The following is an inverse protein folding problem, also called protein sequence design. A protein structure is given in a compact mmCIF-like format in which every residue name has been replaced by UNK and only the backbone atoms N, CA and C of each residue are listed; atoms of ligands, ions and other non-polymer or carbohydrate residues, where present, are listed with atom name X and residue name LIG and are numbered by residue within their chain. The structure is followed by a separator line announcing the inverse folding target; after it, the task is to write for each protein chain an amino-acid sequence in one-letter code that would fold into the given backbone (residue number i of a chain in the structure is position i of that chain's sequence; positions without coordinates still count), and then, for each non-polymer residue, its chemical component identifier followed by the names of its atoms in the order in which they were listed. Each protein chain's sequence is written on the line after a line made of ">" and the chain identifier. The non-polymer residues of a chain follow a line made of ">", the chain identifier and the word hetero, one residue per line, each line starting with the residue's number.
data_IF_991383385225
#
_entry.id   IF_991383385225
#
_cell.length_a   1.000
_cell.length_b   1.000
_cell.length_c   1.000
_cell.angle_alpha   90.00
_cell.angle_beta   90.00
_cell.angle_gamma   90.00
#
_symmetry.space_group_name_H-M   'P 1'
#
loop_
_entity.id
_entity.type
_entity.pdbx_description
1 polymer ?
#
# COMPACT_ATOMS: atom_id res chain seq x y z
N UNK A 1 19.24 -1.81 13.13
CA UNK A 1 19.42 -1.37 11.82
C UNK A 1 18.95 -2.43 11.22
N UNK A 2 19.35 -2.24 9.22
CA UNK A 2 18.33 -2.75 8.23
C UNK A 2 18.56 -3.86 8.38
N UNK A 3 19.84 -4.58 8.54
CA UNK A 3 20.38 -5.91 8.91
C UNK A 3 19.80 -6.80 9.99
N UNK A 4 19.55 -6.04 10.99
CA UNK A 4 18.39 -6.77 12.13
C UNK A 4 17.45 -7.27 12.20
N UNK A 5 16.65 -5.83 11.54
CA UNK A 5 14.78 -5.64 11.01
C UNK A 5 15.29 -7.61 9.88
N UNK A 6 15.84 -7.43 8.66
CA UNK A 6 16.27 -8.30 7.88
C UNK A 6 16.24 -9.77 8.88
N UNK A 7 17.03 -10.42 9.38
CA UNK A 7 17.14 -11.37 10.59
C UNK A 7 15.65 -11.43 11.21
N UNK A 8 15.37 -10.26 12.26
CA UNK A 8 14.16 -10.63 12.86
C UNK A 8 12.51 -11.15 11.99
N UNK A 9 12.89 -10.88 10.40
CA UNK A 9 11.58 -10.73 9.14
C UNK A 9 12.12 -12.10 9.00
N UNK A 10 13.08 -13.11 9.03
CA UNK A 10 13.68 -14.17 7.75
C UNK A 10 13.54 -14.01 7.08
N UNK A 11 13.89 -12.83 6.38
CA UNK A 11 13.78 -12.38 5.14
C UNK A 11 15.40 -12.07 4.36
N UNK A 12 16.45 -13.22 5.61
CA UNK A 12 17.90 -12.58 5.76
C UNK A 12 18.24 -13.69 4.19
N UNK A 13 17.59 -14.60 3.96
CA UNK A 13 18.26 -15.67 2.96
C UNK A 13 18.26 -14.46 1.15
N UNK A 14 19.35 -15.64 0.24
CA UNK A 14 18.97 -14.95 -1.20
C UNK A 14 18.80 -15.43 -2.45
N UNK A 15 18.74 -15.05 -3.68
CA UNK A 15 17.92 -15.36 -4.26
C UNK A 15 18.90 -16.16 -5.63
N UNK A 16 18.94 -17.23 -6.01
CA UNK A 16 19.99 -17.86 -6.78
C UNK A 16 19.37 -18.12 -8.07
N UNK A 17 20.26 -17.82 -9.20
CA UNK A 17 19.19 -18.07 -10.63
C UNK A 17 20.31 -19.51 -10.87
N UNK A 18 18.96 -20.54 -11.17
CA UNK A 18 19.65 -22.24 -11.68
C UNK A 18 19.03 -22.33 -13.11
N UNK A 19 19.93 -23.19 -13.25
CA UNK A 19 19.37 -23.83 -14.69
C UNK A 19 18.30 -24.60 -14.50
N UNK A 20 17.65 -24.57 -15.56
CA UNK A 20 15.94 -25.31 -15.87
C UNK A 20 16.52 -26.37 -16.82
N UNK A 21 16.13 -27.78 -16.20
CA UNK A 21 16.23 -28.67 -17.04
C UNK A 21 14.92 -29.89 -17.31
N UNK A 22 14.65 -29.71 -18.65
CA UNK A 22 13.25 -30.66 -18.83
C UNK A 22 13.20 -32.38 -18.31
N UNK A 23 11.92 -32.77 -17.96
CA UNK A 23 12.19 -34.08 -17.60
C UNK A 23 13.10 -35.14 -18.97
N UNK A 24 13.37 -34.87 -19.51
CA UNK A 24 14.20 -35.31 -20.81
C UNK A 24 15.59 -35.34 -20.98
N UNK A 25 15.70 -34.60 -19.55
CA UNK A 25 17.55 -34.17 -19.40
C UNK A 25 17.85 -32.93 -20.30
N UNK A 26 17.15 -32.27 -21.24
CA UNK A 26 17.39 -31.07 -21.54
C UNK A 26 17.73 -29.92 -21.66
N UNK A 27 18.62 -28.56 -21.30
CA UNK A 27 18.46 -27.74 -20.79
C UNK A 27 17.81 -27.08 -21.43
N UNK A 28 17.09 -25.57 -20.70
CA UNK A 28 16.56 -24.59 -21.34
C UNK A 28 17.23 -23.45 -21.34
N UNK A 29 17.40 -22.97 -22.86
CA UNK A 29 18.36 -22.10 -23.01
C UNK A 29 18.82 -21.14 -22.56
N UNK A 30 17.44 -20.32 -22.17
CA UNK A 30 16.54 -18.72 -22.28
C UNK A 30 16.03 -18.40 -20.91
N UNK A 31 16.01 -19.75 -20.51
CA UNK A 31 14.79 -19.29 -19.07
C UNK A 31 15.59 -19.95 -17.68
N UNK A 32 15.50 -19.34 -16.52
CA UNK A 32 16.37 -19.96 -15.32
C UNK A 32 15.00 -19.64 -14.28
N UNK A 33 15.44 -20.73 -13.24
CA UNK A 33 14.94 -20.91 -11.77
C UNK A 33 15.04 -19.74 -11.51
N UNK A 34 14.42 -18.61 -10.34
CA UNK A 34 15.15 -18.07 -9.00
C UNK A 34 14.75 -19.15 -7.64
N UNK A 35 15.67 -19.53 -7.35
CA UNK A 35 15.73 -20.21 -5.99
C UNK A 35 16.08 -19.39 -5.07
N UNK A 36 15.21 -19.97 -3.61
CA UNK A 36 15.63 -19.14 -2.65
C UNK A 36 16.57 -20.69 -1.80
N UNK A 37 17.57 -19.54 -1.17
CA UNK A 37 19.00 -20.07 -0.94
C UNK A 37 18.77 -21.13 0.97
N UNK A 38 17.80 -20.50 1.61
CA UNK A 38 17.46 -20.96 2.66
C UNK A 38 16.87 -22.41 2.98
N UNK A 39 15.79 -22.43 1.55
CA UNK A 39 14.82 -24.08 1.36
C UNK A 39 15.19 -24.68 0.27
N UNK A 40 15.84 -23.84 -0.45
CA UNK A 40 15.53 -24.62 -2.04
C UNK A 40 14.40 -23.86 -2.49
N UNK A 41 13.27 -23.35 -1.97
CA UNK A 41 11.92 -23.37 -3.04
C UNK A 41 11.84 -22.22 -4.39
N UNK A 42 11.35 -22.61 -5.23
CA UNK A 42 11.28 -21.76 -6.70
C UNK A 42 10.39 -21.11 -6.29
N UNK A 43 11.20 -19.65 -6.37
CA UNK A 43 10.05 -18.45 -6.45
C UNK A 43 9.50 -18.25 -7.59
N UNK A 44 10.29 -17.86 -8.99
CA UNK A 44 9.74 -18.31 -10.15
C UNK A 44 10.33 -18.83 -11.41
N UNK A 45 10.44 -18.33 -12.58
CA UNK A 45 11.13 -18.68 -13.65
C UNK A 45 10.95 -17.23 -14.14
N UNK A 46 12.50 -17.14 -14.85
CA UNK A 46 12.57 -15.60 -15.53
C UNK A 46 13.12 -15.67 -16.47
N UNK A 47 13.50 -14.79 -17.54
CA UNK A 47 14.51 -14.90 -18.23
C UNK A 47 16.02 -14.53 -18.32
N UNK A 48 16.95 -14.95 -18.65
CA UNK A 48 18.46 -14.61 -18.38
C UNK A 48 18.90 -13.19 -17.98
N UNK A 49 18.10 -12.63 -18.79
CA UNK A 49 18.73 -10.88 -18.17
C UNK A 49 18.04 -10.52 -17.17
N UNK A 50 16.94 -11.20 -16.61
CA UNK A 50 16.48 -10.84 -15.51
C UNK A 50 17.32 -10.88 -14.13
N UNK A 51 17.57 -10.07 -13.30
CA UNK A 51 18.25 -9.98 -12.08
C UNK A 51 17.86 -9.69 -10.76
N UNK A 52 18.18 -10.58 -9.93
CA UNK A 52 17.62 -10.49 -8.70
C UNK A 52 18.65 -9.28 -8.29
N UNK A 53 17.67 -8.16 -7.68
CA UNK A 53 17.90 -7.71 -6.19
C UNK A 53 18.14 -8.39 -4.80
N UNK A 54 19.26 -8.49 -4.08
CA UNK A 54 19.13 -9.71 -3.05
C UNK A 54 18.86 -8.69 -1.66
N UNK A 55 17.90 -9.18 -1.01
CA UNK A 55 17.43 -8.85 0.01
C UNK A 55 18.46 -7.65 0.99
N UNK A 56 19.59 -8.19 0.89
CA UNK A 56 20.54 -7.70 1.95
C UNK A 56 20.51 -5.80 0.88
N UNK A 57 20.77 -5.82 -0.55
CA UNK A 57 20.72 -4.86 -1.07
C UNK A 57 20.00 -3.89 -0.86
N UNK A 58 18.47 -4.30 -0.75
CA UNK A 58 17.48 -3.86 -0.80
C UNK A 58 17.15 -3.34 0.80
N UNK A 59 17.65 -3.65 1.32
CA UNK A 59 17.80 -3.05 2.86
C UNK A 59 18.93 -2.30 3.18
N UNK A 60 20.09 -1.92 2.80
CA UNK A 60 20.72 -1.53 2.60
C UNK A 60 20.27 -0.01 2.27
N UNK A 61 19.75 0.34 1.40
CA UNK A 61 19.41 1.38 0.82
C UNK A 61 18.58 2.02 2.07
N UNK A 62 17.87 1.45 3.00
CA UNK A 62 17.46 2.08 4.68
C UNK A 62 18.72 2.66 5.50
N UNK A 63 20.18 2.02 5.24
CA UNK A 63 20.88 2.12 6.13
C UNK A 63 21.57 3.38 6.54
N UNK A 64 21.65 4.32 5.33
CA UNK A 64 21.70 5.84 5.36
C UNK A 64 20.97 6.78 5.69
N UNK A 65 20.07 6.24 5.79
CA UNK A 65 18.61 7.33 6.60
C UNK A 65 18.48 6.92 8.06
N UNK A 66 18.59 5.35 7.93
CA UNK A 66 18.73 4.68 9.61
C UNK A 66 19.81 6.04 10.34
N UNK A 67 21.05 5.58 9.77
CA UNK A 67 22.17 6.38 10.29
C UNK A 67 22.13 8.02 10.49
N UNK A 68 21.88 7.94 9.42
CA UNK A 68 21.43 9.99 9.74
C UNK A 68 20.37 10.62 10.20
N UNK A 69 19.52 9.14 11.22
CA UNK A 69 18.48 9.36 11.99
C UNK A 69 17.46 9.99 11.11
N UNK A 70 17.19 10.17 9.78
CA UNK A 70 15.67 10.66 9.04
C UNK A 70 14.93 9.30 9.67
N UNK A 71 15.31 8.30 9.32
CA UNK A 71 14.28 7.10 9.44
C UNK A 71 14.36 6.10 10.38
N UNK A 72 13.86 5.61 11.12
CA UNK A 72 13.60 4.29 11.70
C UNK A 72 12.69 3.13 11.22
N UNK A 73 13.67 2.12 11.30
CA UNK A 73 13.23 0.85 10.46
C UNK A 73 11.34 0.43 11.42
N UNK A 74 10.75 -0.12 10.74
CA UNK A 74 9.39 -0.21 11.75
C UNK A 74 9.44 -1.68 11.86
N UNK A 75 8.65 -2.31 10.52
CA UNK A 75 8.64 -3.59 10.36
C UNK A 75 8.90 -4.24 8.47
N UNK A 76 8.99 -5.29 8.82
CA UNK A 76 9.59 -5.88 7.33
C UNK A 76 8.91 -7.45 7.57
N UNK A 77 8.93 -8.08 6.04
CA UNK A 77 8.33 -9.27 6.03
C UNK A 77 8.33 -10.10 4.24
N UNK A 78 7.75 -11.20 4.24
CA UNK A 78 7.53 -11.41 2.69
C UNK A 78 5.95 -11.64 2.68
N UNK A 79 5.80 -11.82 1.60
CA UNK A 79 4.24 -11.82 0.85
C UNK A 79 4.55 -13.34 -0.15
N UNK A 80 3.49 -13.93 -0.47
CA UNK A 80 2.97 -14.58 -1.08
C UNK A 80 4.29 -15.97 -1.59
N UNK A 81 4.32 -16.28 -0.29
CA UNK A 81 5.70 -17.33 0.15
C UNK A 81 7.14 -16.86 -0.17
N UNK A 82 7.60 -16.12 0.18
CA UNK A 82 8.49 -14.96 0.13
C UNK A 82 8.84 -14.54 -1.66
N UNK A 83 7.72 -14.96 -2.07
CA UNK A 83 7.87 -13.60 -3.68
C UNK A 83 8.07 -12.55 -3.89
N UNK A 84 7.51 -11.61 -2.89
CA UNK A 84 7.58 -10.59 -2.68
C UNK A 84 8.51 -9.93 -0.90
N UNK A 85 8.98 -9.52 -0.85
CA UNK A 85 9.79 -9.33 -0.31
C UNK A 85 9.89 -7.89 0.49
N UNK A 86 9.06 -6.95 1.51
CA UNK A 86 8.80 -5.82 1.83
C UNK A 86 9.55 -5.14 3.16
N UNK A 87 9.55 -4.16 3.30
CA UNK A 87 9.96 -3.24 4.66
C UNK A 87 9.46 -1.42 4.64
N UNK A 88 8.76 -1.64 5.95
CA UNK A 88 8.28 -0.19 5.70
C UNK A 88 9.22 0.35 6.93
N UNK A 89 9.91 1.68 7.05
CA UNK A 89 10.27 2.58 7.34
C UNK A 89 9.84 3.66 8.16
N UNK A 90 9.52 4.18 8.95
CA UNK A 90 8.72 5.15 9.73
C UNK A 90 10.09 6.56 9.51
N UNK A 91 9.31 7.94 8.52
CA UNK A 91 10.29 8.87 8.68
C UNK A 91 9.91 9.62 10.25
N UNK A 92 10.85 10.98 9.81
CA UNK A 92 10.64 11.65 11.29
C UNK A 92 9.84 13.02 10.73
N UNK A 93 8.88 12.57 9.60
CA UNK A 93 7.52 13.92 9.64
C UNK A 93 6.28 12.89 9.76
N UNK A 94 5.55 13.53 10.58
CA UNK A 94 4.36 12.94 10.49
C UNK A 94 3.48 14.72 10.75
N UNK A 95 2.06 14.51 10.46
CA UNK A 95 0.95 15.46 10.91
C UNK A 95 -0.11 15.13 11.42
N UNK A 96 -0.83 15.69 12.37
CA UNK A 96 -1.98 15.99 12.99
C UNK A 96 -3.25 16.53 12.37
N UNK A 97 -4.54 15.77 12.68
CA UNK A 97 -5.71 16.06 12.53
C UNK A 97 -6.92 16.31 13.20
N UNK A 98 -7.37 17.02 13.27
CA UNK A 98 -8.33 17.12 14.29
C UNK A 98 -8.43 16.96 15.61
N UNK A 99 -7.29 17.54 16.43
CA UNK A 99 -7.10 16.97 17.60
C UNK A 99 -6.82 16.19 17.86
N UNK A 100 -5.71 14.77 17.99
CA UNK A 100 -5.39 13.82 17.78
C UNK A 100 -5.28 13.19 17.08
N UNK A 101 -5.97 13.07 15.83
CA UNK A 101 -6.32 12.52 14.51
C UNK A 101 -4.32 12.56 13.80
N UNK A 102 -3.63 11.72 14.67
CA UNK A 102 -2.04 11.94 13.85
C UNK A 102 -1.72 10.54 12.67
N UNK A 103 -1.32 11.25 11.74
CA UNK A 103 -0.76 10.28 10.71
C UNK A 103 0.72 10.61 10.78
N UNK A 104 1.40 9.18 10.45
CA UNK A 104 2.69 8.97 10.40
C UNK A 104 3.66 8.67 9.18
N UNK A 105 4.10 8.75 8.53
CA UNK A 105 4.81 8.86 7.27
C UNK A 105 5.62 8.11 7.31
N UNK A 106 5.66 6.49 6.10
CA UNK A 106 6.38 5.48 6.17
C UNK A 106 6.93 5.51 4.77
N UNK A 107 8.35 5.00 4.31
CA UNK A 107 8.01 4.51 3.07
C UNK A 107 8.23 2.98 2.99
N UNK A 108 6.98 2.73 2.22
CA UNK A 108 6.93 1.01 1.89
C UNK A 108 8.27 0.94 0.49
N UNK A 109 8.84 0.01 1.00
CA UNK A 109 10.07 -0.67 -0.31
C UNK A 109 9.58 -1.95 -0.70
N UNK A 110 9.39 -2.59 -1.34
CA UNK A 110 9.02 -4.23 -2.01
C UNK A 110 9.56 -4.34 -2.85
N UNK A 111 10.24 -5.49 -3.20
CA UNK A 111 11.93 -6.17 -3.74
C UNK A 111 10.63 -7.86 -3.98
N UNK A 112 10.10 -8.12 -5.28
CA UNK A 112 9.66 -8.66 -6.12
C UNK A 112 10.66 -9.57 -6.78
N UNK A 113 10.89 -11.34 -6.28
CA UNK A 113 11.30 -12.12 -6.78
C UNK A 113 10.42 -12.65 -7.86
N UNK A 114 9.87 -11.71 -8.49
CA UNK A 114 8.85 -12.81 -9.69
C UNK A 114 8.58 -12.01 -11.09
N UNK A 115 8.89 -12.30 -11.92
CA UNK A 115 8.41 -11.93 -13.38
C UNK A 115 7.95 -10.51 -13.75
N UNK A 116 7.50 -9.98 -14.27
CA UNK A 116 7.12 -8.78 -14.88
C UNK A 116 6.50 -8.15 -13.14
N UNK A 117 6.82 -8.08 -12.38
CA UNK A 117 7.58 -6.82 -11.40
C UNK A 117 8.53 -6.37 -11.23
N UNK A 118 8.42 -4.76 -10.88
CA UNK A 118 9.73 -4.49 -10.55
C UNK A 118 9.56 -3.91 -9.13
N UNK A 119 10.80 -3.61 -8.85
CA UNK A 119 11.53 -3.14 -7.07
C UNK A 119 10.42 -1.79 -7.19
N UNK A 120 9.83 -1.63 -5.99
CA UNK A 120 8.77 -0.33 -5.54
C UNK A 120 9.07 0.29 -4.33
N UNK A 121 8.98 1.45 -4.63
CA UNK A 121 8.89 2.40 -2.92
C UNK A 121 8.66 3.61 -3.35
N UNK A 122 7.57 3.62 -2.11
CA UNK A 122 6.29 4.53 -2.08
C UNK A 122 6.48 5.00 -0.84
N UNK A 123 5.85 6.38 -0.78
CA UNK A 123 5.59 7.01 0.91
C UNK A 123 3.50 6.07 0.95
N UNK A 124 3.64 6.11 1.84
CA UNK A 124 2.62 5.16 2.39
C UNK A 124 2.47 6.16 3.81
N UNK A 125 1.34 6.80 3.72
CA UNK A 125 1.04 7.48 5.40
C UNK A 125 -0.04 6.91 6.28
N UNK A 126 0.37 6.36 7.21
CA UNK A 126 -0.11 5.29 8.39
C UNK A 126 -1.13 5.95 9.08
N UNK A 127 -2.12 5.93 9.49
CA UNK A 127 -3.40 6.69 10.85
C UNK A 127 -2.68 6.17 11.68
N UNK A 128 -2.76 6.37 12.91
CA UNK A 128 -1.97 5.93 13.56
C UNK A 128 -2.83 5.02 14.81
N UNK A 129 -4.53 5.79 14.55
CA UNK A 129 -5.12 5.14 15.74
C UNK A 129 -5.59 3.88 15.37
N UNK A 130 -6.01 3.62 13.79
CA UNK A 130 -6.49 2.52 13.23
C UNK A 130 -4.93 1.75 12.42
N UNK A 131 -3.90 1.94 12.65
CA UNK A 131 -3.52 1.36 11.46
C UNK A 131 -3.52 1.07 9.86
N UNK A 132 -4.49 2.32 9.34
CA UNK A 132 -5.06 2.23 8.37
C UNK A 132 -3.66 2.69 7.25
N UNK A 133 -3.34 2.10 6.14
CA UNK A 133 -2.32 2.10 5.23
C UNK A 133 -3.13 3.36 4.36
N UNK A 134 -2.93 4.77 4.10
CA UNK A 134 -3.56 5.20 3.44
C UNK A 134 -2.50 5.11 1.94
N UNK A 135 -3.25 5.28 0.91
CA UNK A 135 -3.00 4.89 -0.55
C UNK A 135 -2.55 6.08 -1.20
N UNK A 136 -1.07 7.37 -0.89
CA UNK A 136 -1.25 8.14 -1.53
C UNK A 136 -1.03 8.19 -3.26
N UNK A 137 -2.32 7.88 -3.77
CA UNK A 137 -2.51 8.68 -5.21
C UNK A 137 -3.51 10.18 -5.04
N UNK A 138 -2.51 11.18 -4.83
CA UNK A 138 -3.19 12.67 -5.67
C UNK A 138 -3.33 12.55 -7.12
N UNK A 139 -3.47 11.76 -8.20
CA UNK A 139 -3.41 11.70 -9.09
C UNK A 139 -3.18 10.38 -9.98
N UNK A 140 -2.91 10.25 -11.52
CA UNK A 140 -2.48 9.36 -12.17
C UNK A 140 -1.11 8.84 -12.58
N UNK A 141 -0.50 10.53 -11.86
CA UNK A 141 0.76 10.80 -12.20
C UNK A 141 1.40 10.13 -11.07
N UNK A 142 2.60 8.83 -11.63
CA UNK A 142 3.38 7.89 -10.65
C UNK A 142 4.73 8.61 -10.11
N UNK A 143 4.52 9.82 -9.85
CA UNK A 143 5.77 10.46 -8.86
C UNK A 143 5.92 10.34 -7.45
N UNK A 144 4.95 10.02 -6.71
CA UNK A 144 4.83 9.43 -5.69
C UNK A 144 5.48 8.05 -5.19
N UNK A 145 6.16 6.84 -6.51
CA UNK A 145 6.35 5.66 -6.60
C UNK A 145 7.38 5.91 -7.39
N UNK A 146 8.71 5.11 -6.85
CA UNK A 146 9.70 5.00 -7.77
C UNK A 146 9.79 3.35 -8.03
N UNK A 147 9.93 2.93 -9.65
CA UNK A 147 9.84 1.52 -10.09
C UNK A 147 11.35 1.66 -10.52
N UNK A 148 12.15 0.49 -9.96
CA UNK A 148 13.15 0.25 -10.38
C UNK A 148 12.82 -1.23 -11.22
N UNK A 149 13.14 -1.72 -12.40
CA UNK A 149 13.14 -2.78 -13.13
C UNK A 149 14.63 -3.62 -12.95
N UNK A 150 14.25 -4.67 -12.52
CA UNK A 150 15.27 -5.85 -12.51
C UNK A 150 16.15 -5.97 -13.31
N UNK A 151 16.29 -5.47 -14.58
CA UNK A 151 17.19 -5.61 -16.14
C UNK A 151 18.26 -4.25 -15.94
N UNK A 152 17.71 -2.74 -14.84
CA UNK A 152 18.84 -1.88 -14.37
C UNK A 152 19.58 -2.51 -12.94
N UNK A 153 20.79 -1.67 -13.18
CA UNK A 153 21.57 -1.88 -11.17
C UNK A 153 20.34 -1.13 -10.43
N UNK A 154 20.70 -0.81 -9.17
CA UNK A 154 19.78 -0.37 -8.26
C UNK A 154 20.30 0.69 -8.32
N UNK A 155 19.82 2.32 -8.42
CA UNK A 155 20.86 3.33 -8.01
C UNK A 155 19.91 4.14 -7.04
N UNK A 156 20.64 4.02 -5.63
CA UNK A 156 19.58 4.67 -4.32
C UNK A 156 20.08 6.08 -5.01
N UNK A 157 20.37 6.65 -5.76
CA UNK A 157 20.61 8.32 -5.78
C UNK A 157 18.93 8.64 -6.44
N UNK A 158 18.46 8.03 -7.61
CA UNK A 158 17.23 8.27 -8.22
C UNK A 158 16.34 7.71 -7.16
N UNK A 159 16.48 7.35 -6.12
CA UNK A 159 15.52 6.89 -5.75
C UNK A 159 15.24 8.15 -4.57
N UNK A 160 16.66 8.65 -4.12
CA UNK A 160 16.57 10.02 -2.96
C UNK A 160 16.11 10.93 -3.95
N UNK A 161 16.62 11.40 -4.95
CA UNK A 161 15.46 12.37 -5.63
C UNK A 161 13.80 12.51 -5.72
N UNK A 162 13.85 11.27 -5.64
CA UNK A 162 11.86 10.84 -5.82
C UNK A 162 11.60 10.76 -4.41
N UNK A 163 12.32 10.41 -3.39
CA UNK A 163 12.24 11.32 -2.05
C UNK A 163 11.65 12.59 -1.85
N UNK A 164 11.97 14.03 -2.40
CA UNK A 164 12.02 15.03 -2.10
C UNK A 164 10.54 15.14 -2.42
N UNK A 165 10.21 14.60 -3.78
CA UNK A 165 8.98 14.32 -4.17
C UNK A 165 7.65 14.15 -3.28
N UNK A 166 7.96 13.53 -2.74
CA UNK A 166 6.94 12.67 -1.51
C UNK A 166 6.26 13.62 -0.47
N UNK A 167 7.63 14.35 0.09
CA UNK A 167 7.57 15.51 1.23
C UNK A 167 6.40 16.40 0.27
N UNK A 168 6.58 17.13 -1.03
CA UNK A 168 5.51 17.70 -1.40
C UNK A 168 4.13 17.20 -1.19
N UNK A 169 3.96 15.99 -1.65
CA UNK A 169 2.47 15.11 -1.87
C UNK A 169 2.36 14.47 0.02
N UNK A 170 3.38 14.68 1.07
CA UNK A 170 2.46 14.71 2.14
C UNK A 170 1.71 15.98 2.71
N UNK A 171 2.40 17.16 2.12
CA UNK A 171 1.44 18.31 2.49
C UNK A 171 0.04 18.90 1.64
N UNK A 172 0.36 18.29 0.18
CA UNK A 172 -0.82 17.78 -0.31
C UNK A 172 -1.71 17.32 0.11
N UNK A 173 -1.36 15.74 1.08
CA UNK A 173 -2.50 14.62 1.24
C UNK A 173 -3.03 15.41 3.14
N UNK A 174 -2.28 16.44 3.77
CA UNK A 174 -3.07 16.99 4.73
C UNK A 174 -4.17 18.15 4.61
N UNK A 175 -3.61 18.89 3.73
CA UNK A 175 -5.18 19.24 2.79
C UNK A 175 -6.24 18.87 2.41
N UNK A 176 -5.60 18.13 1.96
CA UNK A 176 -6.92 16.92 1.36
C UNK A 176 -7.71 16.41 2.31
N UNK A 177 -6.97 15.90 3.26
CA UNK A 177 -8.03 15.81 4.24
C UNK A 177 -8.20 16.44 5.11
N UNK A 178 -8.02 17.68 5.55
CA UNK A 178 -7.91 18.79 5.95
C UNK A 178 -9.67 19.02 5.30
N UNK A 179 -9.69 19.45 4.06
CA UNK A 179 -10.67 19.55 3.00
C UNK A 179 -11.93 18.47 3.20
N UNK A 180 -11.65 17.26 3.33
CA UNK A 180 -12.65 15.92 3.31
C UNK A 180 -12.69 16.10 4.57
N UNK A 181 -12.43 16.81 5.87
CA UNK A 181 -12.61 16.63 7.16
C UNK A 181 -13.91 18.14 7.46
N UNK A 182 -13.43 19.05 6.88
CA UNK A 182 -14.70 20.16 6.98
C UNK A 182 -15.84 20.08 6.19
N UNK A 183 -15.98 19.11 5.02
CA UNK A 183 -17.06 18.63 4.33
C UNK A 183 -18.18 17.72 5.26
N UNK A 184 -19.31 17.85 5.30
CA UNK A 184 -20.52 16.89 5.96
C UNK A 184 -21.04 16.40 4.70
N UNK A 185 -21.95 15.01 4.86
CA UNK A 185 -22.40 14.29 4.40
C UNK A 185 -23.75 14.12 4.44
N UNK A 186 -24.83 13.99 3.94
CA UNK A 186 -26.04 13.74 4.07
C UNK A 186 -26.62 12.47 4.26
N UNK A 187 -27.52 11.81 4.97
CA UNK A 187 -27.69 10.47 5.18
C UNK A 187 -28.09 10.26 3.61
N UNK A 188 -28.32 10.92 2.91
CA UNK A 188 -28.87 10.32 1.44
C UNK A 188 -27.32 10.08 0.26
N UNK A 189 -26.19 11.25 0.55
CA UNK A 189 -24.66 11.21 -0.02
C UNK A 189 -23.97 10.18 0.58
N UNK A 190 -24.17 9.46 1.83
CA UNK A 190 -23.00 8.50 2.24
C UNK A 190 -23.50 7.00 1.63
N UNK A 191 -24.77 7.13 1.45
CA UNK A 191 -25.46 5.18 1.21
C UNK A 191 -24.84 5.92 -0.41
N UNK A 192 -24.84 6.67 -1.41
CA UNK A 192 -24.45 6.51 -2.24
C UNK A 192 -22.90 6.59 -2.84
N UNK A 193 -22.28 7.30 -1.48
CA UNK A 193 -20.84 7.43 -1.94
C UNK A 193 -20.36 5.75 -1.87
N UNK A 194 -20.59 4.63 -0.46
CA UNK A 194 -20.40 3.60 -0.23
C UNK A 194 -21.29 2.52 -1.66
N UNK A 195 -22.31 2.44 -1.51
CA UNK A 195 -22.40 2.23 -3.35
C UNK A 195 -21.75 2.30 -4.38
N UNK A 196 -21.32 3.15 -4.38
CA UNK A 196 -20.45 3.87 -5.53
C UNK A 196 -19.12 3.21 -5.19
N UNK A 197 -18.55 3.17 -4.44
CA UNK A 197 -17.42 2.92 -4.17
C UNK A 197 -16.99 1.30 -3.95
N UNK A 198 -18.45 0.52 -3.25
CA UNK A 198 -18.35 -1.40 -3.47
C UNK A 198 -19.11 -1.72 -4.79
N UNK A 199 -19.80 -0.77 -5.18
CA UNK A 199 -20.23 -1.33 -6.53
C UNK A 199 -20.98 -0.34 -7.75
N UNK A 200 -21.90 0.20 -7.83
CA UNK A 200 -22.61 0.90 -8.66
C UNK A 200 -23.66 1.98 -7.98
N UNK A 201 -23.81 3.11 -8.28
CA UNK A 201 -25.01 4.07 -7.53
C UNK A 201 -26.60 2.93 -7.66
N UNK A 202 -27.29 3.45 -6.48
CA UNK A 202 -28.46 3.30 -6.90
C UNK A 202 -29.46 3.91 -8.02
N UNK A 203 -29.83 3.41 -8.63
CA UNK A 203 -30.67 3.86 -9.65
C UNK A 203 -32.15 5.15 -9.55
N UNK A 204 -32.63 4.27 -8.78
CA UNK A 204 -34.00 4.39 -8.00
C UNK A 204 -34.07 4.40 -6.26
N UNK A 205 -34.67 5.49 -5.36
CA UNK A 205 -35.25 5.59 -4.02
C UNK A 205 -36.32 3.89 -3.81
N UNK A 206 -36.55 3.31 -3.04
CA UNK A 206 -37.45 2.57 -2.16
C UNK A 206 -37.77 3.35 -1.23
N UNK A 207 -38.99 3.36 -1.55
CA UNK A 207 -39.64 3.49 0.12
C UNK A 207 -39.58 5.28 0.47
N UNK A 208 -38.53 6.07 -0.40
CA UNK A 208 -38.14 7.52 -0.31
C UNK A 208 -36.38 6.81 0.46
N UNK A 209 -36.44 6.07 0.67
CA UNK A 209 -34.72 5.41 0.76
C UNK A 209 -33.79 4.88 0.09
N UNK A 210 -32.59 5.59 -0.25
CA UNK A 210 -31.67 5.03 -0.94
C UNK A 210 -30.73 3.62 -0.53
N UNK A 211 -31.44 2.78 -1.58
CA UNK A 211 -31.07 1.24 -0.72
C UNK A 211 -29.44 1.14 -1.14
N UNK A 212 -29.15 0.11 -0.33
CA UNK A 212 -27.77 -0.09 -0.43
C UNK A 212 -27.63 -1.57 -1.85
N UNK A 213 -26.68 -1.45 -2.84
CA UNK A 213 -26.54 -1.83 -4.01
C UNK A 213 -25.58 -2.95 -4.04
N UNK A 214 -24.67 -2.95 -2.74
CA UNK A 214 -23.87 -4.26 -2.02
C UNK A 214 -23.78 -4.13 -0.62
N UNK A 215 -23.41 -5.56 -0.39
CA UNK A 215 -23.16 -5.93 1.06
C UNK A 215 -21.79 -5.71 1.10
N UNK A 216 -21.02 -4.74 0.68
CA UNK A 216 -19.81 -4.36 1.51
C UNK A 216 -20.34 -2.86 1.53
N UNK A 217 -21.15 -2.27 0.98
CA UNK A 217 -22.33 -0.71 1.04
C UNK A 217 -22.24 -0.80 2.66
N UNK A 218 -23.25 -1.95 2.60
CA UNK A 218 -23.84 -1.98 4.01
C UNK A 218 -23.40 -2.11 4.94
N UNK A 219 -21.88 -3.45 5.24
CA UNK A 219 -21.12 -2.91 6.12
C UNK A 219 -20.29 -2.51 6.15
N UNK A 220 -19.70 -1.22 4.85
CA UNK A 220 -19.15 0.14 5.82
C UNK A 220 -19.98 0.89 6.67
N UNK A 221 -21.29 1.11 6.18
CA UNK A 221 -22.44 1.91 6.63
C UNK A 221 -22.17 1.35 8.33
N UNK A 222 -22.36 0.30 8.51
CA UNK A 222 -22.02 -0.28 10.06
C UNK A 222 -21.11 -0.07 10.81
N UNK A 223 -19.53 0.44 9.70
CA UNK A 223 -18.22 0.63 10.60
C UNK A 223 -18.24 1.98 10.61
N UNK A 224 -19.23 2.97 10.11
CA UNK A 224 -19.06 4.47 9.86
C UNK A 224 -18.65 5.23 11.26
N UNK A 225 -19.75 4.75 12.53
CA UNK A 225 -19.08 5.71 12.90
C UNK A 225 -18.76 4.66 14.26
N UNK A 226 -18.16 3.78 14.08
CA UNK A 226 -17.53 2.83 15.46
C UNK A 226 -16.12 2.00 14.92
N UNK A 227 -15.73 2.49 13.28
CA UNK A 227 -14.40 2.33 13.15
C UNK A 227 -13.55 3.03 14.22
N UNK A 228 -11.89 2.55 14.51
CA UNK A 228 -11.41 3.19 15.26
C UNK A 228 -11.10 4.93 14.49
N UNK A 229 -11.04 5.33 15.68
CA UNK A 229 -10.67 7.25 15.16
C UNK A 229 -12.33 8.13 14.73
N UNK A 230 -13.15 7.33 14.27
CA UNK A 230 -14.48 7.73 13.60
C UNK A 230 -14.87 9.01 14.37
N UNK A 231 -14.51 9.33 15.71
CA UNK A 231 -15.13 10.30 16.63
C UNK A 231 -14.09 11.53 16.06
N UNK A 232 -12.84 11.76 15.63
CA UNK A 232 -12.10 12.71 15.31
C UNK A 232 -12.69 14.00 14.15
N UNK A 233 -13.64 13.51 13.02
CA UNK A 233 -14.36 13.85 12.26
C UNK A 233 -15.33 13.29 11.54
N UNK A 234 -16.04 13.42 12.79
CA UNK A 234 -17.40 11.96 12.57
C UNK A 234 -18.36 13.19 11.98
N UNK A 235 -19.06 12.21 10.78
CA UNK A 235 -20.10 13.22 9.82
C UNK A 235 -19.42 13.95 9.13
N UNK A 236 -18.24 13.67 8.51
CA UNK A 236 -17.27 13.96 7.43
C UNK A 236 -16.66 13.28 6.85
N UNK A 237 -17.06 13.61 5.57
CA UNK A 237 -16.03 12.68 4.13
C UNK A 237 -14.57 12.42 4.30
N UNK A 238 -13.94 12.83 5.03
CA UNK A 238 -12.63 12.09 5.66
C UNK A 238 -12.98 10.67 6.85
N UNK A 239 -14.00 11.43 7.63
CA UNK A 239 -14.47 10.04 8.31
C UNK A 239 -15.17 8.81 7.04
N UNK A 240 -15.85 9.42 6.39
CA UNK A 240 -16.26 8.32 5.43
C UNK A 240 -15.25 7.34 4.37
N UNK A 241 -14.09 7.86 4.00
CA UNK A 241 -13.23 7.52 3.04
C UNK A 241 -12.13 7.00 4.46
N UNK A 242 -12.09 7.24 5.57
CA UNK A 242 -11.57 6.25 6.26
C UNK A 242 -12.23 5.35 7.14
N UNK A 243 -13.67 5.17 6.98
CA UNK A 243 -14.48 3.91 7.02
C UNK A 243 -13.89 2.69 5.53
N UNK A 244 -13.78 2.88 4.38
CA UNK A 244 -13.28 2.27 3.45
C UNK A 244 -12.00 1.79 3.60
N UNK A 245 -11.03 2.84 4.18
CA UNK A 245 -9.90 2.49 4.74
C UNK A 245 -9.72 1.44 5.58
N UNK A 246 -10.42 1.31 6.96
CA UNK A 246 -10.60 0.58 7.71
C UNK A 246 -11.13 -0.88 7.13
N UNK A 247 -11.70 -0.95 6.25
CA UNK A 247 -13.13 -2.34 5.82
C UNK A 247 -11.48 -3.01 4.97
N UNK A 248 -10.87 -2.60 4.38
CA UNK A 248 -9.79 -2.64 3.02
C UNK A 248 -8.70 -3.63 3.76
N UNK A 249 -8.52 -2.60 4.92
CA UNK A 249 -7.03 -2.95 5.63
C UNK A 249 -7.51 -4.17 6.95
N UNK A 250 -8.46 -3.99 7.22
CA UNK A 250 -8.77 -4.48 8.78
C UNK A 250 -9.95 -5.93 8.48
N UNK A 251 -10.88 -5.46 7.74
CA UNK A 251 -12.63 -6.31 7.39
C UNK A 251 -12.69 -7.44 6.36
N UNK A 252 -11.73 -6.44 5.02
CA UNK A 252 -12.49 -7.53 3.76
C UNK A 252 -10.90 -8.07 3.91
N UNK A 253 -11.02 -10.06 3.06
CA UNK A 253 -9.90 -10.51 2.85
C UNK A 253 -9.91 -12.17 4.24
N UNK A 254 -9.52 -12.69 3.62
CA UNK A 254 -9.34 -14.07 4.13
C UNK A 254 -8.07 -14.60 5.10
N UNK A 255 -7.15 -13.99 5.31
CA UNK A 255 -5.66 -13.76 5.40
C UNK A 255 -4.87 -12.14 5.70
N UNK A 256 -4.03 -12.26 6.50
CA UNK A 256 -3.39 -10.86 7.19
C UNK A 256 -2.68 -10.63 5.92
N UNK A 257 -2.15 -11.93 5.23
CA UNK A 257 -1.03 -11.72 4.04
C UNK A 257 -1.56 -11.33 2.90
N UNK A 258 -3.04 -11.87 2.33
CA UNK A 258 -3.41 -11.92 1.32
C UNK A 258 -4.52 -10.26 1.02
N UNK A 259 -4.59 -9.60 2.37
CA UNK A 259 -5.37 -8.40 2.46
C UNK A 259 -4.10 -7.21 2.48
N UNK A 260 -3.06 -7.25 3.15
CA UNK A 260 -1.93 -6.42 3.02
C UNK A 260 -1.50 -6.40 1.64
N UNK A 261 -0.91 -7.61 0.92
CA UNK A 261 -1.07 -7.64 -0.48
C UNK A 261 -2.04 -6.98 -1.20
N UNK A 262 -3.59 -6.81 -1.13
CA UNK A 262 -4.44 -6.32 -2.02
C UNK A 262 -4.64 -4.95 -1.52
N UNK A 263 -4.02 -4.50 -0.37
CA UNK A 263 -4.29 -3.18 0.18
C UNK A 263 -2.96 -2.07 -0.64
N UNK A 264 -1.83 -3.06 -0.72
CA UNK A 264 -0.46 -2.14 -1.61
C UNK A 264 -0.60 -2.49 -2.65
N UNK A 265 -0.97 -3.63 -3.16
CA UNK A 265 -1.13 -3.89 -5.07
C UNK A 265 -1.92 -4.47 -5.66
N UNK A 266 -3.09 -4.61 -4.77
CA UNK A 266 -4.13 -5.15 -5.35
C UNK A 266 -5.61 -4.71 -5.39
N UNK A 267 -6.50 -5.09 -5.67
CA UNK A 267 -7.81 -4.48 -5.57
C UNK A 267 -8.23 -3.57 -4.56
N UNK A 268 -7.59 -3.77 -3.51
CA UNK A 268 -8.10 -3.27 -1.77
C UNK A 268 -7.44 -1.53 -2.27
N UNK A 269 -6.27 -1.74 -3.30
CA UNK A 269 -5.32 -0.42 -2.97
C UNK A 269 -6.71 0.24 -4.28
N UNK A 270 -7.28 -0.41 -5.29
CA UNK A 270 -8.08 0.36 -6.34
C UNK A 270 -9.41 0.83 -5.97
N UNK A 271 -10.07 0.28 -4.48
CA UNK A 271 -10.99 0.74 -4.18
C UNK A 271 -10.71 1.58 -3.08
N UNK A 272 -9.54 2.01 -2.50
CA UNK A 272 -9.26 2.98 -1.40
C UNK A 272 -9.20 4.34 -2.56
N UNK A 273 -8.23 4.01 -3.59
CA UNK A 273 -7.95 5.31 -4.63
C UNK A 273 -9.44 5.71 -5.13
N UNK A 274 -10.81 4.87 -5.67
CA UNK A 274 -11.91 5.64 -6.08
C UNK A 274 -12.62 6.11 -4.75
N UNK A 275 -12.17 5.25 -3.86
CA UNK A 275 -12.97 6.04 -2.63
C UNK A 275 -12.29 7.58 -2.10
N UNK A 276 -11.44 7.93 -2.60
CA UNK A 276 -10.48 9.35 -2.33
C UNK A 276 -11.53 9.68 -3.26
N UNK A 277 -11.25 9.39 -4.98
CA UNK A 277 -11.92 10.49 -5.90
C UNK A 277 -12.94 10.56 -5.31
N UNK A 278 -14.11 9.32 -5.42
CA UNK A 278 -15.46 9.73 -5.07
C UNK A 278 -15.88 10.65 -3.49
N UNK A 279 -14.67 10.44 -2.52
CA UNK A 279 -15.07 11.51 -1.52
C UNK A 279 -14.86 13.09 -1.98
N UNK A 280 -13.53 13.50 -2.60
CA UNK A 280 -13.43 14.64 -3.25
C UNK A 280 -14.58 14.94 -3.91
N UNK A 281 -15.42 14.25 -4.98
CA UNK A 281 -16.41 14.61 -5.66
C UNK A 281 -17.76 14.95 -4.90
N UNK A 282 -17.84 14.11 -3.92
CA UNK A 282 -18.88 14.25 -2.58
C UNK A 282 -18.64 15.60 -2.17
N UNK A 283 -17.15 15.90 -1.86
CA UNK A 283 -17.55 17.05 -0.70
C UNK A 283 -17.05 18.31 -1.78
N UNK A 284 -16.92 18.09 -3.21
CA UNK A 284 -16.91 19.66 -3.66
C UNK A 284 -18.10 19.98 -3.81
N UNK A 285 -19.06 19.36 -4.22
CA UNK A 285 -20.77 19.17 -3.87
C UNK A 285 -21.60 19.46 -3.31
N UNK A 286 -20.90 19.16 -2.01
CA UNK A 286 -21.41 19.79 -0.46
C UNK A 286 -21.10 21.13 -0.20
#
# INVERSE_FOLDING_TARGET
>A
TPEQMMQKAGVDWTVEKQNLITSGGSTVSNKQALVRSSDGSVLDVVGKGWNPVQNAEAFNFFEEYVRAGDMQMHTAGSLNDGKMVWALAKTNESFELFDGDVTENYFLFSNPHEFGKAIDIRMTPIRVVCNNTLTLSLSQDSNAMVKVNHRKEFDSAEVKEQMGIAREKMEQYKTMAEFLGSKRYTSENIVQYFNEVFGSPAKEKVDNVIPFTSNNAKIAMEHLDTQPGANFAQGSFWNAFNTVTFMTDHVQGRSNDGRMASSWYGRNRRVKLKALDKALEYAEAA
#
